data_IF_467532802652
#
_entry.id   IF_467532802652
#
_cell.length_a   1.000
_cell.length_b   1.000
_cell.length_c   1.000
_cell.angle_alpha   90.00
_cell.angle_beta   90.00
_cell.angle_gamma   90.00
#
_symmetry.space_group_name_H-M   'P 1'
#
loop_
_entity.id
_entity.type
_entity.pdbx_description
1 polymer ?
#
# COMPACT_ATOMS: atom_id res chain seq x y z
N UNK A 1 29.18 38.80 23.74
CA UNK A 1 28.04 39.03 22.71
C UNK A 1 28.45 38.20 21.50
N UNK A 2 27.85 36.70 22.11
CA UNK A 2 28.20 35.09 20.08
C UNK A 2 26.64 35.48 19.93
N UNK A 3 26.56 35.17 18.44
CA UNK A 3 25.26 35.43 17.50
C UNK A 3 25.42 33.64 17.92
N UNK A 4 24.83 33.14 17.88
CA UNK A 4 24.17 31.59 17.78
C UNK A 4 24.05 31.38 16.08
N UNK A 5 24.72 31.45 15.31
CA UNK A 5 23.98 30.84 13.86
C UNK A 5 23.61 29.40 13.92
N UNK A 6 22.38 29.52 13.10
CA UNK A 6 21.49 28.34 13.06
C UNK A 6 22.26 27.25 12.16
N UNK A 7 22.76 25.81 12.22
CA UNK A 7 23.45 25.23 11.45
C UNK A 7 22.10 24.87 10.57
N UNK A 8 21.47 25.35 9.35
CA UNK A 8 21.51 24.51 8.25
C UNK A 8 22.05 23.87 7.78
N UNK A 9 21.75 22.41 8.09
CA UNK A 9 22.60 21.17 7.42
C UNK A 9 21.52 21.06 6.07
N UNK A 10 22.65 21.45 4.73
CA UNK A 10 22.01 21.45 3.71
C UNK A 10 22.91 19.61 3.51
N UNK A 11 21.63 18.62 3.04
CA UNK A 11 21.38 17.58 2.74
C UNK A 11 22.79 17.03 1.48
N UNK A 12 23.72 16.73 1.35
CA UNK A 12 24.51 16.94 0.77
C UNK A 12 24.61 15.48 0.04
N UNK A 13 24.51 16.00 -1.01
CA UNK A 13 23.88 14.62 -2.25
C UNK A 13 25.31 14.16 -2.51
N UNK A 14 25.17 13.02 -2.13
CA UNK A 14 25.88 11.71 -2.96
C UNK A 14 24.56 10.88 -3.53
N UNK A 15 25.11 11.34 -4.93
CA UNK A 15 24.89 10.19 -5.90
C UNK A 15 24.89 8.65 -5.94
N UNK A 16 23.90 8.34 -4.65
CA UNK A 16 23.89 6.76 -4.97
C UNK A 16 22.06 6.57 -5.24
N UNK A 17 22.32 5.43 -6.10
CA UNK A 17 21.07 5.39 -6.96
C UNK A 17 19.79 5.73 -6.64
N UNK A 18 18.89 6.85 -7.64
CA UNK A 18 17.63 6.95 -7.04
C UNK A 18 16.77 6.46 -6.79
N UNK A 19 17.06 6.80 -5.16
CA UNK A 19 15.70 5.38 -4.26
C UNK A 19 14.53 6.77 -4.40
N UNK A 20 13.46 6.05 -5.49
CA UNK A 20 12.21 6.68 -5.70
C UNK A 20 11.60 7.12 -4.23
N UNK A 21 11.33 8.30 -3.81
CA UNK A 21 10.66 8.52 -2.47
C UNK A 21 9.49 9.24 -2.70
N UNK A 22 8.60 9.20 -2.04
CA UNK A 22 7.29 10.16 -1.48
C UNK A 22 7.58 10.69 -0.27
N UNK A 23 7.28 11.88 -0.84
CA UNK A 23 7.41 13.12 0.32
C UNK A 23 5.80 13.93 0.95
N UNK A 24 5.47 13.67 1.90
CA UNK A 24 4.37 14.40 2.00
C UNK A 24 4.73 15.50 2.83
N UNK A 25 4.68 16.86 2.25
CA UNK A 25 4.63 17.96 3.07
C UNK A 25 3.86 18.89 3.21
N UNK A 26 3.26 19.24 5.04
CA UNK A 26 2.17 20.43 5.59
C UNK A 26 0.61 19.12 5.05
N UNK A 27 0.67 18.26 5.20
CA UNK A 27 -0.52 17.72 4.79
C UNK A 27 -1.48 18.47 6.19
N UNK A 28 -2.64 18.68 5.05
CA UNK A 28 -3.81 19.27 6.03
C UNK A 28 -5.09 18.61 5.86
N UNK A 29 -5.83 18.11 6.30
CA UNK A 29 -7.04 17.56 5.65
C UNK A 29 -8.17 17.58 6.60
N UNK A 30 -9.42 18.24 6.81
CA UNK A 30 -10.34 17.78 7.09
C UNK A 30 -11.55 17.39 6.26
N UNK A 31 -12.98 16.82 6.82
CA UNK A 31 -14.02 16.40 5.82
C UNK A 31 -15.00 17.76 5.67
N UNK A 32 -15.80 17.81 4.66
CA UNK A 32 -16.45 18.58 4.67
C UNK A 32 -17.67 18.34 5.68
N UNK A 33 -17.81 20.40 6.35
CA UNK A 33 -18.46 20.07 7.62
C UNK A 33 -18.30 19.60 8.61
N UNK A 34 -17.20 18.96 9.03
CA UNK A 34 -16.08 18.76 10.00
C UNK A 34 -15.63 19.85 10.19
N UNK A 35 -15.52 20.44 11.61
CA UNK A 35 -14.40 21.34 11.91
C UNK A 35 -13.16 20.66 12.92
N UNK A 36 -13.20 19.79 12.87
CA UNK A 36 -11.69 18.57 13.34
C UNK A 36 -10.81 18.34 12.15
N UNK A 37 -9.68 18.74 12.13
CA UNK A 37 -8.49 17.98 11.34
C UNK A 37 -8.71 16.67 11.72
N UNK A 38 -8.51 15.63 10.70
CA UNK A 38 -8.49 14.36 11.00
C UNK A 38 -6.90 14.46 10.47
N UNK A 39 -5.66 15.49 9.75
CA UNK A 39 -5.05 15.55 9.63
C UNK A 39 -4.11 16.92 9.93
N UNK A 40 -3.32 17.79 10.79
CA UNK A 40 -2.62 18.66 10.63
C UNK A 40 -1.92 18.89 10.13
N UNK A 41 -0.98 19.79 9.28
CA UNK A 41 0.59 20.03 9.16
C UNK A 41 1.70 18.80 9.00
N UNK A 42 0.78 17.96 8.37
CA UNK A 42 2.19 16.47 8.57
C UNK A 42 2.94 16.82 8.01
N UNK A 43 4.46 16.50 7.72
CA UNK A 43 5.10 15.96 7.13
C UNK A 43 5.97 14.57 7.28
N UNK A 44 6.14 14.07 6.27
CA UNK A 44 7.43 13.20 6.51
C UNK A 44 7.42 12.55 5.00
N UNK A 45 9.21 11.48 5.02
CA UNK A 45 9.58 10.69 3.70
C UNK A 45 9.50 9.69 3.81
N UNK A 46 9.00 8.77 2.96
CA UNK A 46 8.64 7.62 2.94
C UNK A 46 9.97 7.21 1.49
N UNK A 47 10.61 5.94 1.77
CA UNK A 47 11.43 4.94 0.77
C UNK A 47 10.39 4.27 0.28
N UNK A 48 10.57 4.51 -1.07
CA UNK A 48 9.90 3.16 -2.31
C UNK A 48 10.01 1.61 -2.05
N UNK A 49 11.15 1.65 -1.49
CA UNK A 49 11.50 0.38 -0.90
C UNK A 49 11.00 -0.21 0.31
N UNK A 50 10.61 0.70 1.29
CA UNK A 50 10.17 0.10 2.53
C UNK A 50 8.48 -0.31 2.67
N UNK A 51 8.79 -1.40 3.75
CA UNK A 51 7.44 -2.09 4.23
C UNK A 51 7.05 -1.67 5.11
N UNK A 52 5.74 -0.74 5.11
CA UNK A 52 5.28 -0.19 5.81
C UNK A 52 4.57 -1.04 6.84
N UNK A 53 3.99 -0.60 7.55
CA UNK A 53 2.94 -1.11 9.08
C UNK A 53 2.13 0.60 8.99
N UNK A 54 0.60 0.28 8.45
CA UNK A 54 0.19 1.80 8.88
C UNK A 54 -1.07 1.65 10.37
N UNK A 55 -0.31 1.84 10.87
CA UNK A 55 -0.86 1.60 12.69
C UNK A 55 -1.85 2.81 13.37
N UNK A 56 -2.95 2.64 13.87
CA UNK A 56 -3.50 3.55 14.60
C UNK A 56 -4.91 3.06 14.77
N UNK A 57 -5.78 3.70 15.79
CA UNK A 57 -6.93 3.29 16.25
C UNK A 57 -7.76 3.53 15.39
N UNK A 58 -8.49 2.49 15.45
CA UNK A 58 -9.74 2.38 14.67
C UNK A 58 -10.80 3.97 14.57
N UNK A 59 -11.00 4.48 13.24
CA UNK A 59 -11.64 5.43 12.88
C UNK A 59 -10.33 7.05 13.38
N UNK A 60 -9.51 6.74 13.49
CA UNK A 60 -8.40 7.87 13.62
C UNK A 60 -7.78 7.98 11.98
N UNK A 61 -8.28 7.59 10.97
CA UNK A 61 -8.00 8.47 9.31
C UNK A 61 -6.69 7.31 8.62
N UNK A 62 -6.79 6.09 9.30
CA UNK A 62 -6.10 5.52 8.33
C UNK A 62 -6.33 4.74 6.61
N UNK A 63 -7.95 4.27 6.51
CA UNK A 63 -8.70 4.51 5.67
C UNK A 63 -8.56 6.01 4.91
N UNK A 64 -8.85 7.60 5.72
CA UNK A 64 -8.67 9.04 4.98
C UNK A 64 -6.91 9.09 4.14
N UNK A 65 -5.86 8.33 5.12
CA UNK A 65 -4.80 8.58 4.82
C UNK A 65 -4.45 7.88 3.04
N UNK A 66 -4.80 6.74 2.81
CA UNK A 66 -5.05 6.00 1.57
C UNK A 66 -5.68 6.55 0.94
N UNK A 67 -6.49 7.22 1.05
CA UNK A 67 -7.63 7.68 -0.11
C UNK A 67 -7.29 8.99 -0.30
N UNK A 68 -6.04 9.64 0.46
CA UNK A 68 -5.55 11.03 0.50
C UNK A 68 -4.42 10.65 -0.34
N UNK A 69 -3.53 9.59 -0.58
CA UNK A 69 -2.35 8.94 -1.14
C UNK A 69 -3.53 8.66 -2.48
N UNK A 70 -4.31 7.92 -3.02
CA UNK A 70 -5.15 7.61 -3.80
C UNK A 70 -5.78 9.22 -4.92
N UNK A 71 -5.27 10.27 -4.29
CA UNK A 71 -5.90 11.45 -4.40
C UNK A 71 -7.70 11.48 -4.91
N UNK A 72 -8.24 10.84 -3.95
CA UNK A 72 -9.47 10.97 -4.03
C UNK A 72 -10.74 11.99 -3.09
N UNK A 73 -9.08 12.80 -2.41
CA UNK A 73 -9.92 13.89 -1.32
C UNK A 73 -9.18 15.02 -1.85
N UNK A 74 -8.87 15.88 -1.81
CA UNK A 74 -8.52 17.19 -1.79
C UNK A 74 -7.69 17.64 -0.80
N UNK A 75 -6.75 18.00 -0.43
CA UNK A 75 -6.16 18.52 0.92
C UNK A 75 -4.68 19.67 0.74
N UNK A 76 -4.78 20.45 1.87
CA UNK A 76 -3.76 21.22 1.61
C UNK A 76 -2.21 20.92 2.20
N UNK A 77 -1.27 21.44 1.61
CA UNK A 77 -0.09 20.71 1.10
C UNK A 77 0.43 20.20 -0.07
N UNK A 78 1.20 19.47 0.16
CA UNK A 78 1.73 18.33 -1.31
C UNK A 78 2.13 17.22 -1.27
N UNK A 79 1.88 16.04 -2.06
CA UNK A 79 2.25 14.97 -1.80
C UNK A 79 3.34 14.18 -3.10
N UNK A 80 4.30 14.32 -2.71
CA UNK A 80 5.07 14.36 -4.45
C UNK A 80 6.04 13.08 -4.55
N UNK A 81 5.69 12.45 -5.49
CA UNK A 81 6.77 10.75 -6.23
C UNK A 81 6.41 10.56 -7.28
N UNK A 82 7.24 9.98 -7.90
CA UNK A 82 7.23 9.37 -9.07
C UNK A 82 6.64 8.08 -9.31
N UNK A 83 6.08 7.22 -8.49
CA UNK A 83 5.54 6.29 -8.41
C UNK A 83 3.92 6.77 -8.09
N UNK A 84 3.34 5.38 -9.27
CA UNK A 84 1.97 5.06 -8.93
C UNK A 84 1.23 4.62 -7.74
N UNK A 85 -0.01 5.07 -7.31
CA UNK A 85 -0.37 4.57 -5.76
C UNK A 85 -1.79 3.46 -6.43
N UNK A 86 -1.40 2.63 -6.06
CA UNK A 86 -2.44 1.32 -6.34
C UNK A 86 -2.73 0.64 -5.13
N UNK A 87 -4.32 0.49 -4.78
CA UNK A 87 -5.50 -0.19 -4.15
C UNK A 87 -5.31 -1.32 -3.88
N UNK A 88 -5.49 -2.07 -2.52
CA UNK A 88 -5.88 -3.49 -2.83
C UNK A 88 -6.69 -3.77 -1.89
N UNK A 89 -8.12 -3.99 -1.57
CA UNK A 89 -8.28 -4.96 -2.99
C UNK A 89 -8.75 -3.68 -3.75
N UNK A 90 -8.46 -4.17 -5.21
CA UNK A 90 -9.42 -3.16 -6.02
C UNK A 90 -11.25 -4.02 -6.14
N UNK A 91 -11.74 -2.89 -6.88
CA UNK A 91 -13.12 -3.29 -7.06
C UNK A 91 -13.16 -3.98 -8.11
N UNK A 92 -14.37 -4.88 -8.75
CA UNK A 92 -14.37 -5.61 -9.80
C UNK A 92 -15.94 -5.38 -9.91
N UNK A 93 -16.71 -5.38 -10.79
CA UNK A 93 -17.70 -4.97 -11.11
C UNK A 93 -19.14 -6.19 -11.65
N UNK A 94 -19.89 -5.99 -11.00
CA UNK A 94 -20.81 -6.97 -10.88
C UNK A 94 -20.98 -7.57 -12.48
N UNK A 95 -21.00 -6.68 -13.49
CA UNK A 95 -21.38 -7.65 -14.83
C UNK A 95 -20.22 -7.98 -15.50
N UNK A 96 -18.49 -7.57 -14.47
CA UNK A 96 -17.68 -8.56 -15.01
C UNK A 96 -17.38 -10.30 -14.20
N UNK A 97 -18.16 -10.10 -13.09
CA UNK A 97 -17.89 -11.27 -12.50
C UNK A 97 -17.94 -12.60 -13.26
N UNK A 98 -19.07 -12.79 -14.22
CA UNK A 98 -18.82 -13.75 -14.86
C UNK A 98 -18.01 -13.98 -16.26
N UNK A 99 -17.01 -12.92 -16.45
CA UNK A 99 -16.08 -13.20 -17.34
C UNK A 99 -14.78 -14.39 -16.70
N UNK A 100 -14.25 -14.01 -17.76
CA UNK A 100 -12.70 -15.16 -17.38
C UNK A 100 -11.97 -14.10 -16.58
N UNK A 101 -11.01 -14.62 -15.80
CA UNK A 101 -10.62 -13.89 -14.78
C UNK A 101 -9.35 -12.78 -15.63
N UNK A 102 -8.85 -13.61 -16.46
CA UNK A 102 -7.70 -13.07 -17.73
C UNK A 102 -8.74 -11.65 -18.12
N UNK A 103 -9.73 -11.68 -18.77
CA UNK A 103 -10.78 -10.70 -19.52
C UNK A 103 -10.84 -9.34 -18.32
N UNK A 104 -11.61 -10.26 -16.81
CA UNK A 104 -11.19 -8.62 -15.91
C UNK A 104 -10.47 -8.09 -15.51
N UNK A 105 -8.92 -8.88 -15.76
CA UNK A 105 -7.54 -8.02 -15.66
C UNK A 105 -7.32 -7.02 -16.68
N UNK A 106 -7.39 -7.74 -17.99
CA UNK A 106 -7.64 -6.80 -19.26
C UNK A 106 -8.05 -5.45 -18.87
N UNK A 107 -9.42 -5.72 -18.54
CA UNK A 107 -10.87 -4.17 -18.66
C UNK A 107 -10.38 -3.40 -17.49
N UNK A 108 -9.29 -3.95 -16.41
CA UNK A 108 -8.71 -2.74 -15.48
C UNK A 108 -7.63 -2.47 -15.74
N UNK A 109 -6.75 -3.16 -15.76
CA UNK A 109 -5.43 -3.02 -16.47
C UNK A 109 -4.88 -3.23 -17.80
N UNK A 110 -4.97 -2.66 -18.42
CA UNK A 110 -5.37 -2.96 -20.30
C UNK A 110 -3.68 -2.99 -20.52
N UNK A 111 -2.48 -2.51 -19.57
CA UNK A 111 -1.18 -2.67 -20.24
C UNK A 111 -0.07 -4.05 -19.33
N UNK A 112 -1.24 -4.95 -18.87
CA UNK A 112 -0.51 -5.48 -17.98
C UNK A 112 0.49 -6.96 -18.96
N UNK A 113 0.88 -7.37 -18.55
CA UNK A 113 2.36 -8.20 -18.98
C UNK A 113 2.45 -9.62 -18.48
N UNK A 114 1.57 -10.52 -19.02
CA UNK A 114 0.63 -11.75 -18.28
C UNK A 114 2.15 -12.66 -17.75
N UNK A 115 3.20 -12.80 -18.45
CA UNK A 115 4.45 -13.49 -18.17
C UNK A 115 4.87 -12.99 -16.21
N UNK A 116 4.65 -11.48 -15.78
CA UNK A 116 4.96 -10.96 -15.25
C UNK A 116 3.73 -11.73 -13.88
N UNK A 117 2.72 -11.54 -14.03
CA UNK A 117 1.47 -12.27 -13.57
C UNK A 117 1.47 -13.75 -12.91
N UNK A 118 1.56 -14.57 -14.21
CA UNK A 118 2.08 -15.93 -14.45
C UNK A 118 3.09 -16.29 -13.01
N UNK A 119 4.12 -15.15 -13.17
CA UNK A 119 5.51 -15.39 -12.33
C UNK A 119 4.66 -15.08 -10.44
N UNK A 120 4.47 -13.94 -10.85
CA UNK A 120 3.70 -13.81 -9.16
C UNK A 120 2.70 -14.96 -8.83
N UNK A 121 1.91 -15.34 -9.67
CA UNK A 121 1.15 -16.22 -8.96
C UNK A 121 1.80 -17.51 -8.74
N UNK A 122 2.85 -17.98 -9.11
CA UNK A 122 3.77 -19.16 -8.83
C UNK A 122 3.91 -19.06 -7.84
N UNK A 123 4.60 -17.63 -7.29
CA UNK A 123 5.09 -17.63 -6.22
C UNK A 123 4.40 -17.54 -4.81
N UNK A 124 2.56 -17.37 -5.41
CA UNK A 124 1.44 -17.69 -4.48
C UNK A 124 1.23 -18.47 -4.67
N UNK A 125 1.99 -20.15 -5.15
CA UNK A 125 1.89 -21.13 -4.88
C UNK A 125 0.38 -21.60 -6.20
N UNK A 126 0.08 -20.59 -7.01
CA UNK A 126 -1.29 -20.78 -7.73
C UNK A 126 -1.00 -20.65 -9.13
N UNK A 127 -1.91 -22.00 -9.47
CA UNK A 127 -1.79 -22.34 -11.13
C UNK A 127 -2.66 -21.02 -11.90
N UNK A 128 -1.20 -20.69 -13.18
CA UNK A 128 -1.91 -19.88 -13.97
C UNK A 128 -3.49 -19.99 -14.99
N UNK A 129 -3.77 -21.59 -14.56
CA UNK A 129 -5.44 -21.68 -15.52
C UNK A 129 -6.26 -20.69 -14.41
N UNK A 130 -6.36 -20.22 -13.27
CA UNK A 130 -6.86 -19.84 -12.59
C UNK A 130 -7.44 -18.35 -13.77
N UNK A 131 -6.60 -18.12 -14.75
CA UNK A 131 -6.72 -17.00 -14.96
C UNK A 131 -7.54 -16.86 -16.13
N UNK A 132 -8.21 -18.53 -16.77
CA UNK A 132 -9.03 -18.93 -17.77
C UNK A 132 -10.81 -19.60 -17.15
N UNK A 133 -10.46 -18.93 -15.51
CA UNK A 133 -11.99 -19.71 -15.06
C UNK A 133 -12.95 -18.47 -14.94
N UNK A 134 -13.83 -18.48 -14.92
CA UNK A 134 -14.78 -17.35 -14.26
C UNK A 134 -14.32 -16.72 -13.62
N UNK A 135 -14.39 -15.33 -12.86
CA UNK A 135 -13.92 -14.78 -12.10
C UNK A 135 -15.07 -14.95 -10.81
N UNK A 136 -16.01 -15.34 -10.90
CA UNK A 136 -17.42 -15.83 -10.11
C UNK A 136 -16.87 -17.12 -9.46
N UNK A 137 -16.26 -17.77 -10.49
CA UNK A 137 -16.09 -18.88 -9.39
C UNK A 137 -15.00 -19.49 -8.74
N UNK A 138 -14.01 -18.24 -8.09
CA UNK A 138 -12.68 -18.05 -7.85
C UNK A 138 -13.18 -17.92 -6.30
N UNK A 139 -12.53 -18.75 -5.31
CA UNK A 139 -12.55 -18.76 -3.88
C UNK A 139 -12.37 -17.48 -3.42
N UNK A 140 -12.47 -16.56 -2.28
CA UNK A 140 -12.05 -15.39 -1.54
C UNK A 140 -10.37 -15.59 -2.08
N UNK A 141 -9.69 -17.02 -1.49
CA UNK A 141 -8.12 -17.28 -1.17
C UNK A 141 -7.82 -16.71 -2.85
N UNK A 142 -8.53 -17.38 -3.88
CA UNK A 142 -7.88 -17.36 -5.04
C UNK A 142 -8.34 -15.85 -5.55
N UNK A 143 -9.00 -15.04 -5.14
CA UNK A 143 -9.07 -13.57 -5.46
C UNK A 143 -8.01 -13.04 -5.28
N UNK A 144 -7.87 -13.24 -3.72
CA UNK A 144 -6.75 -12.28 -3.01
C UNK A 144 -5.97 -12.50 -3.70
N UNK A 145 -5.21 -13.63 -4.25
CA UNK A 145 -3.81 -14.10 -4.95
C UNK A 145 -3.79 -13.56 -6.05
N UNK A 146 -5.14 -13.52 -7.07
CA UNK A 146 -5.09 -13.01 -7.94
C UNK A 146 -4.65 -11.39 -8.04
N UNK A 147 -5.27 -10.86 -7.42
CA UNK A 147 -5.22 -9.51 -7.05
C UNK A 147 -3.94 -8.77 -6.74
N UNK A 148 -3.21 -9.95 -5.62
CA UNK A 148 -1.68 -9.72 -5.22
C UNK A 148 -1.08 -9.88 -6.73
N UNK A 149 -1.20 -10.84 -7.50
CA UNK A 149 -0.44 -11.24 -8.17
C UNK A 149 -0.48 -9.81 -9.57
N UNK A 150 -1.49 -9.64 -9.77
CA UNK A 150 -1.67 -8.30 -10.40
C UNK A 150 -0.76 -6.87 -10.00
N UNK A 151 -1.05 -6.76 -9.20
CA UNK A 151 -0.86 -5.84 -8.56
C UNK A 151 0.45 -5.27 -7.80
N UNK A 152 1.59 -6.24 -7.67
CA UNK A 152 3.03 -6.89 -8.11
C UNK A 152 3.96 -6.50 -8.98
N UNK A 153 3.13 -7.15 -10.30
CA UNK A 153 3.17 -7.08 -11.34
C UNK A 153 3.68 -5.84 -12.18
N UNK A 154 3.09 -5.14 -11.66
CA UNK A 154 2.92 -3.81 -12.31
C UNK A 154 4.43 -3.05 -12.13
N UNK A 155 5.12 -1.97 -12.79
CA UNK A 155 6.32 -1.05 -12.44
C UNK A 155 6.02 -0.07 -11.79
N UNK A 156 6.96 0.78 -11.06
CA UNK A 156 6.50 1.97 -11.15
C UNK A 156 5.43 2.22 -9.95
N UNK A 157 4.80 1.28 -9.16
CA UNK A 157 3.73 1.20 -8.30
C UNK A 157 4.18 0.91 -6.78
N UNK A 158 3.45 1.78 -5.97
CA UNK A 158 3.68 1.69 -4.44
C UNK A 158 2.07 1.27 -3.91
N UNK A 159 1.79 0.36 -3.56
CA UNK A 159 0.97 -0.47 -3.04
C UNK A 159 0.24 0.18 -1.29
N UNK A 160 -0.80 0.09 -1.74
CA UNK A 160 -1.44 -0.06 -0.44
C UNK A 160 -3.04 -0.87 -0.52
N UNK A 161 -2.12 -1.67 1.01
CA UNK A 161 -2.91 -3.28 0.97
C UNK A 161 -3.64 -3.20 2.21
N UNK A 162 -4.79 -2.70 2.20
CA UNK A 162 -6.03 -3.25 3.24
C UNK A 162 -6.53 -4.08 3.41
N UNK A 163 -6.07 -4.96 4.52
CA UNK A 163 -6.52 -6.22 5.41
C UNK A 163 -7.01 -7.28 4.22
N UNK A 164 -5.34 -7.74 3.60
CA UNK A 164 -5.30 -9.23 2.50
C UNK A 164 -5.71 -10.52 2.91
N UNK A 165 -5.50 -10.59 4.37
CA UNK A 165 -5.60 -11.87 4.93
C UNK A 165 -7.27 -12.03 5.38
N UNK A 166 -7.86 -10.92 5.58
CA UNK A 166 -9.20 -11.01 5.96
C UNK A 166 -9.62 -12.33 5.30
N UNK A 167 -10.99 -13.33 6.02
CA UNK A 167 -12.08 -14.07 5.62
C UNK A 167 -11.01 -15.21 4.77
N UNK A 168 -9.25 -15.39 5.04
CA UNK A 168 -8.78 -15.97 4.37
C UNK A 168 -8.81 -17.43 5.08
N UNK A 169 -8.84 -18.67 4.28
CA UNK A 169 -8.47 -19.82 5.71
C UNK A 169 -6.14 -19.69 5.93
N UNK A 170 -6.51 -20.46 7.14
CA UNK A 170 -5.11 -20.63 7.45
C UNK A 170 -3.84 -20.78 6.31
N UNK A 171 -4.28 -22.01 5.56
CA UNK A 171 -3.19 -22.26 4.63
C UNK A 171 -3.32 -21.37 3.12
N UNK A 172 -4.10 -20.48 2.77
CA UNK A 172 -4.03 -19.40 2.18
C UNK A 172 -3.54 -18.35 2.65
N UNK A 173 -3.60 -17.67 3.77
CA UNK A 173 -3.04 -17.02 4.70
C UNK A 173 -1.46 -17.50 4.99
N UNK A 174 -0.79 -18.54 5.23
CA UNK A 174 0.61 -18.50 5.53
C UNK A 174 1.18 -18.07 4.03
N UNK A 175 0.31 -19.05 3.05
CA UNK A 175 0.85 -18.31 1.43
C UNK A 175 0.92 -16.75 1.56
N UNK A 176 -0.11 -16.01 1.74
CA UNK A 176 0.41 -14.72 1.34
C UNK A 176 0.99 -13.90 2.55
N UNK A 177 1.22 -14.38 3.43
CA UNK A 177 2.04 -13.70 4.25
C UNK A 177 4.48 -13.73 3.97
N UNK A 178 3.80 -15.23 3.54
CA UNK A 178 5.30 -15.56 2.83
C UNK A 178 5.67 -15.03 1.70
N UNK A 179 4.49 -14.37 0.88
CA UNK A 179 4.44 -13.82 -0.40
C UNK A 179 5.14 -12.24 0.16
N UNK A 180 4.33 -11.39 0.85
CA UNK A 180 4.48 -9.78 1.27
C UNK A 180 6.01 -9.82 1.68
N UNK A 181 6.31 -10.85 2.55
CA UNK A 181 7.59 -10.87 3.04
C UNK A 181 8.63 -10.59 2.13
N UNK A 182 8.29 -11.07 0.95
CA UNK A 182 9.69 -11.20 0.25
C UNK A 182 9.45 -9.99 -0.85
N UNK A 183 8.20 -9.09 -0.56
CA UNK A 183 7.82 -7.86 -1.45
C UNK A 183 8.31 -6.97 -1.18
N UNK A 184 8.34 -5.68 -1.59
CA UNK A 184 8.78 -3.97 -1.33
C UNK A 184 7.62 -3.23 -1.66
N UNK A 185 8.15 -2.21 -1.37
CA UNK A 185 6.94 -0.79 -1.89
C UNK A 185 5.67 -1.00 -1.40
N UNK A 186 5.61 -0.95 0.10
CA UNK A 186 3.76 -0.65 -0.11
C UNK A 186 3.92 -0.29 1.30
N UNK A 187 2.47 0.13 1.61
CA UNK A 187 1.83 0.10 2.92
C UNK A 187 0.42 -0.88 3.45
N UNK A 188 0.97 -2.00 4.84
CA UNK A 188 -0.17 -2.36 4.85
C UNK A 188 -0.99 -1.94 6.19
N UNK A 189 -2.47 -2.64 5.55
CA UNK A 189 -3.18 -2.15 7.27
C UNK A 189 -3.86 -3.28 7.50
N UNK A 190 -3.34 -4.06 8.80
CA UNK A 190 -4.00 -5.07 9.17
C UNK A 190 -4.60 -5.00 10.58
N UNK A 191 -5.23 -5.76 10.95
CA UNK A 191 -5.50 -5.73 12.22
C UNK A 191 -4.70 -7.26 13.00
N UNK A 192 -4.05 -7.88 12.00
CA UNK A 192 -3.01 -9.25 12.55
C UNK A 192 -2.26 -8.77 12.96
N UNK A 193 -1.36 -8.84 13.74
CA UNK A 193 -0.15 -8.43 14.57
C UNK A 193 0.91 -9.25 14.07
N UNK A 194 0.46 -10.21 14.08
CA UNK A 194 1.40 -11.40 13.21
C UNK A 194 1.98 -11.03 11.58
N UNK A 195 1.03 -10.90 11.23
CA UNK A 195 1.36 -10.64 10.09
C UNK A 195 2.49 -8.97 9.22
N UNK A 196 1.80 -8.25 10.56
CA UNK A 196 2.19 -6.83 10.58
C UNK A 196 4.24 -7.06 11.00
N UNK A 197 3.89 -8.28 11.77
CA UNK A 197 5.51 -8.01 12.80
C UNK A 197 6.31 -9.11 11.55
N UNK A 198 6.03 -9.91 10.54
CA UNK A 198 6.94 -10.93 10.15
C UNK A 198 6.89 -10.21 8.55
N UNK A 199 5.81 -9.23 8.11
CA UNK A 199 6.13 -8.47 6.77
C UNK A 199 6.60 -6.65 6.96
N UNK A 200 6.61 -6.09 7.88
CA UNK A 200 6.98 -4.72 7.98
C UNK A 200 8.30 -4.49 8.19
N UNK A 201 9.03 -3.48 7.79
CA UNK A 201 10.22 -3.26 8.27
C UNK A 201 10.65 -1.67 9.11
N UNK A 202 9.13 -0.85 8.57
CA UNK A 202 8.64 0.41 8.80
C UNK A 202 7.20 0.51 9.27
N UNK A 203 7.34 1.66 10.09
CA UNK A 203 5.59 1.62 10.93
C UNK A 203 5.31 3.09 11.14
N UNK A 204 4.31 3.28 9.98
CA UNK A 204 3.33 4.47 10.27
C UNK A 204 2.33 4.59 11.59
N UNK A 205 2.67 5.56 12.53
CA UNK A 205 1.51 5.60 13.56
C UNK A 205 1.33 6.92 13.46
N UNK A 206 -0.39 6.41 13.16
CA UNK A 206 -1.36 7.99 13.45
C UNK A 206 -1.64 8.14 14.60
N UNK A 207 -1.46 9.10 15.11
CA UNK A 207 -1.53 9.64 16.19
C UNK A 207 -2.14 11.05 16.48
N UNK A 208 -3.37 11.53 16.75
CA UNK A 208 -4.21 12.64 17.46
C UNK A 208 -3.54 13.49 16.06
N UNK A 209 -4.07 13.53 14.59
CA UNK A 209 -4.10 14.35 13.78
C UNK A 209 -2.68 14.64 13.18
N UNK A 210 -1.60 13.43 13.75
CA UNK A 210 -0.11 13.42 13.17
C UNK A 210 0.38 12.38 12.60
N UNK A 211 0.79 12.36 11.51
CA UNK A 211 1.49 10.75 11.18
C UNK A 211 3.49 10.75 11.72
N UNK A 212 3.78 9.77 12.20
CA UNK A 212 5.12 9.68 12.33
C UNK A 212 5.12 8.27 11.84
N UNK A 213 6.80 8.48 11.39
CA UNK A 213 7.47 6.88 10.33
C UNK A 213 8.47 6.65 11.44
N UNK A 214 8.94 5.35 11.88
CA UNK A 214 9.47 5.09 12.57
C UNK A 214 10.09 3.21 11.52
N UNK A 215 11.46 3.04 11.62
CA UNK A 215 12.18 2.00 12.04
C UNK A 215 11.22 1.27 12.97
N UNK A 216 11.96 -0.37 12.49
CA UNK A 216 10.98 -1.38 12.98
C UNK A 216 9.61 -1.87 13.07
N UNK A 217 9.31 -2.82 13.37
CA UNK A 217 8.56 -3.89 13.48
C UNK A 217 7.06 -3.21 14.47
N UNK A 218 5.57 -3.73 14.37
CA UNK A 218 4.78 -3.64 15.32
C UNK A 218 5.27 -3.90 16.75
N UNK A 219 5.76 -4.25 16.85
CA UNK A 219 5.88 -5.46 18.43
C UNK A 219 7.69 -4.43 18.99
N UNK A 220 8.19 -3.53 17.96
CA UNK A 220 9.63 -3.18 18.61
C UNK A 220 8.94 -1.14 18.87
#
# INVERSE_FOLDING_TARGET
MGTYGSFFIPCLRLERDKMAQIYVSGLTFCYEGSYENIFENVSFCIDTDWKLGLIGRNGKGKTTFLNLLLGKYEYQGSIRTTEHFEYFPFPVEKEMMKNFTIDVIEKIYPDYELWKICCELDLLQTDAEILYRSYETLSHGERTKVMLAVLFSKDHVFLLIDEPTNHLDRATREIVEKYLKRKKGFILVSHDRTLLDQCIDHVLVLERNQIRVSQGNFSS
#
